data_IF_543397060047
#
_entry.id   IF_543397060047
#
_cell.length_a   1.000
_cell.length_b   1.000
_cell.length_c   1.000
_cell.angle_alpha   90.00
_cell.angle_beta   90.00
_cell.angle_gamma   90.00
#
_symmetry.space_group_name_H-M   'P 1'
#
loop_
_entity.id
_entity.type
_entity.pdbx_description
1 polymer ?
#
# COMPACT_ATOMS: atom_id res chain seq x y z
N UNK A 1 44.83 39.08 -22.34
CA UNK A 1 44.78 40.11 -23.71
C UNK A 1 43.18 39.70 -24.39
N UNK A 2 42.45 40.58 -24.43
CA UNK A 2 41.39 41.33 -25.05
C UNK A 2 40.32 39.82 -25.12
N UNK A 3 38.92 40.29 -25.16
CA UNK A 3 38.52 41.62 -24.94
C UNK A 3 36.50 40.43 -24.60
N UNK A 4 35.97 40.97 -23.67
CA UNK A 4 34.46 42.08 -23.82
C UNK A 4 33.81 42.28 -24.76
N UNK A 5 32.48 42.27 -24.00
CA UNK A 5 31.41 42.70 -24.70
C UNK A 5 30.17 42.31 -25.46
N UNK A 6 29.16 42.06 -25.37
CA UNK A 6 28.07 43.34 -25.31
C UNK A 6 26.91 42.56 -24.84
N UNK A 7 25.93 43.51 -23.33
CA UNK A 7 24.70 42.95 -23.12
C UNK A 7 23.49 43.32 -24.41
N UNK A 8 22.38 42.79 -24.36
CA UNK A 8 20.91 43.41 -24.73
C UNK A 8 19.78 42.99 -24.08
N UNK A 9 19.20 44.05 -23.63
CA UNK A 9 17.89 43.94 -22.65
C UNK A 9 16.47 44.10 -23.66
N UNK A 10 15.60 43.44 -23.23
CA UNK A 10 14.53 43.98 -24.10
C UNK A 10 13.20 43.46 -22.92
N UNK A 11 13.02 45.34 -22.50
CA UNK A 11 11.49 44.76 -21.68
C UNK A 11 10.47 44.58 -22.78
N UNK A 12 9.44 43.82 -21.90
CA UNK A 12 7.91 44.09 -22.37
C UNK A 12 7.37 44.38 -22.02
N UNK A 13 6.31 45.77 -22.06
CA UNK A 13 5.25 46.23 -21.03
C UNK A 13 4.13 46.08 -22.05
N UNK A 14 3.46 45.30 -21.54
CA UNK A 14 1.43 45.25 -21.64
C UNK A 14 0.61 46.01 -20.21
N UNK A 15 0.54 46.49 -19.62
CA UNK A 15 -0.58 47.09 -19.85
C UNK A 15 -2.01 46.98 -18.96
N UNK A 16 -2.36 46.78 -18.13
CA UNK A 16 -3.26 46.43 -17.27
C UNK A 16 -4.70 47.05 -17.83
N UNK A 17 -5.48 46.60 -18.34
CA UNK A 17 -6.85 47.08 -18.35
C UNK A 17 -7.88 46.18 -17.13
N UNK A 18 -8.51 47.57 -16.39
CA UNK A 18 -9.69 46.33 -15.51
C UNK A 18 -11.22 46.24 -16.21
N UNK A 19 -11.75 45.07 -16.36
CA UNK A 19 -13.06 44.92 -16.44
C UNK A 19 -13.90 45.22 -15.26
N UNK A 20 -14.94 46.32 -14.78
CA UNK A 20 -15.65 46.60 -13.65
C UNK A 20 -16.91 45.97 -14.51
N UNK A 21 -18.02 45.23 -13.83
CA UNK A 21 -19.24 45.08 -14.41
C UNK A 21 -19.65 45.02 -13.10
N UNK A 22 -20.90 45.55 -12.91
CA UNK A 22 -22.23 46.41 -12.61
C UNK A 22 -22.61 44.87 -11.40
N UNK A 23 -23.07 45.18 -10.38
CA UNK A 23 -23.92 44.65 -9.67
C UNK A 23 -25.66 45.29 -10.12
N UNK A 24 -26.45 44.70 -10.85
CA UNK A 24 -28.01 44.63 -11.24
C UNK A 24 -28.96 44.18 -10.41
N UNK A 25 -29.34 44.41 -9.23
CA UNK A 25 -30.77 43.87 -8.55
C UNK A 25 -31.85 44.39 -9.15
N UNK A 26 -32.55 43.28 -9.60
CA UNK A 26 -34.01 43.73 -9.56
C UNK A 26 -35.02 42.64 -9.43
N UNK A 27 -35.84 42.92 -8.20
CA UNK A 27 -36.67 42.45 -7.68
C UNK A 27 -38.12 43.05 -8.46
N UNK A 28 -39.17 41.86 -8.33
CA UNK A 28 -40.55 42.06 -8.87
C UNK A 28 -41.15 40.82 -9.09
N UNK A 29 -42.45 40.75 -7.94
CA UNK A 29 -43.36 39.90 -7.89
C UNK A 29 -43.93 39.77 -9.21
N UNK A 30 -44.92 38.75 -9.42
CA UNK A 30 -46.13 38.55 -10.21
C UNK A 30 -46.76 37.04 -10.33
N UNK A 31 -47.71 36.22 -9.07
CA UNK A 31 -48.85 35.67 -9.12
C UNK A 31 -48.89 35.42 -10.59
N UNK A 32 -49.02 33.98 -10.39
CA UNK A 32 -50.00 32.60 -11.39
C UNK A 32 -50.06 32.70 -12.29
N UNK A 33 -50.32 30.97 -13.01
CA UNK A 33 -50.95 30.68 -13.48
C UNK A 33 -50.40 28.89 -12.90
N UNK A 34 -51.28 28.21 -12.92
CA UNK A 34 -51.22 26.82 -12.49
C UNK A 34 -51.66 25.82 -13.38
N UNK A 35 -50.59 24.78 -14.18
CA UNK A 35 -50.35 24.13 -14.85
C UNK A 35 -50.35 22.96 -14.40
N UNK A 36 -51.17 22.08 -13.90
CA UNK A 36 -51.30 20.50 -13.69
C UNK A 36 -51.09 19.92 -14.99
N UNK A 37 -49.46 19.43 -15.16
CA UNK A 37 -48.85 18.75 -15.25
C UNK A 37 -48.93 17.62 -14.04
N UNK A 38 -49.76 16.42 -14.76
CA UNK A 38 -49.78 14.75 -14.05
C UNK A 38 -48.52 14.12 -14.39
N UNK A 39 -47.33 14.57 -14.29
CA UNK A 39 -46.13 13.28 -14.70
C UNK A 39 -46.22 12.37 -13.60
N UNK A 40 -46.86 11.30 -13.65
CA UNK A 40 -46.19 10.15 -12.40
C UNK A 40 -44.57 9.81 -12.88
N UNK A 41 -44.03 10.74 -12.33
CA UNK A 41 -42.42 9.99 -12.30
C UNK A 41 -42.44 9.12 -11.69
N UNK A 42 -42.35 7.67 -12.22
CA UNK A 42 -41.86 6.62 -11.37
C UNK A 42 -40.83 7.11 -11.28
N UNK A 43 -40.59 7.32 -9.15
CA UNK A 43 -39.29 7.54 -8.65
C UNK A 43 -38.99 6.07 -8.47
N UNK A 44 -37.77 6.29 -9.75
CA UNK A 44 -36.97 4.97 -9.50
C UNK A 44 -36.04 5.33 -8.08
N UNK A 45 -36.24 4.12 -6.92
CA UNK A 45 -35.37 4.31 -5.87
C UNK A 45 -33.95 4.27 -6.59
N UNK A 46 -33.52 5.35 -5.93
CA UNK A 46 -32.08 5.53 -5.45
C UNK A 46 -31.54 4.27 -5.67
N UNK A 47 -30.12 3.89 -5.97
CA UNK A 47 -29.15 2.69 -5.81
C UNK A 47 -29.09 2.56 -4.77
N UNK A 48 -29.70 1.29 -4.15
CA UNK A 48 -29.23 0.84 -2.83
C UNK A 48 -27.66 1.43 -2.92
N UNK A 49 -27.69 2.45 -1.84
CA UNK A 49 -26.50 3.21 -1.28
C UNK A 49 -25.23 1.88 -0.58
N UNK A 50 -24.42 0.81 -1.22
CA UNK A 50 -24.04 0.06 -0.72
C UNK A 50 -23.52 0.20 0.85
N UNK A 51 -24.13 -0.71 1.90
CA UNK A 51 -24.18 -0.70 3.46
C UNK A 51 -22.20 -0.14 3.47
N UNK A 52 -22.04 1.39 4.44
CA UNK A 52 -21.09 1.51 4.42
C UNK A 52 -20.09 0.32 4.93
N UNK A 53 -19.41 -0.06 4.54
CA UNK A 53 -18.01 -1.01 5.10
C UNK A 53 -18.19 -1.11 6.68
N UNK A 54 -18.31 -2.08 7.43
CA UNK A 54 -18.70 -2.37 8.77
C UNK A 54 -17.08 -1.94 9.52
N UNK A 55 -17.35 -1.37 10.89
CA UNK A 55 -15.37 -1.64 11.34
C UNK A 55 -15.42 -3.13 11.97
N UNK A 56 -14.33 -3.59 12.22
CA UNK A 56 -13.82 -4.79 12.63
C UNK A 56 -14.41 -5.04 14.12
N UNK A 57 -14.27 -5.56 14.76
CA UNK A 57 -14.17 -5.82 16.15
C UNK A 57 -12.66 -5.01 16.73
N UNK A 58 -12.45 -4.70 18.06
CA UNK A 58 -11.44 -4.41 18.28
C UNK A 58 -10.71 -5.46 18.43
N UNK A 59 -9.73 -4.95 18.20
CA UNK A 59 -7.91 -5.89 18.75
C UNK A 59 -7.37 -5.32 19.41
N UNK A 60 -6.52 -6.44 20.75
CA UNK A 60 -5.81 -6.07 21.37
C UNK A 60 -4.65 -5.08 20.75
N UNK A 61 -3.94 -4.21 21.89
CA UNK A 61 -3.07 -3.10 21.29
C UNK A 61 -2.92 -2.78 19.68
N UNK A 62 -4.04 -2.01 19.73
CA UNK A 62 -4.69 -1.34 18.52
C UNK A 62 -4.42 0.34 19.31
N UNK A 63 -4.02 1.17 18.14
CA UNK A 63 -3.61 2.32 18.74
C UNK A 63 -4.30 3.45 17.03
N UNK A 64 -5.53 3.98 17.70
CA UNK A 64 -6.67 4.49 16.47
C UNK A 64 -7.74 3.98 16.83
N UNK A 65 -8.61 4.40 15.71
CA UNK A 65 -9.96 3.76 15.71
C UNK A 65 -10.26 3.40 13.89
N UNK A 66 -11.25 3.00 13.65
CA UNK A 66 -12.02 2.98 12.35
C UNK A 66 -11.32 2.12 11.50
N UNK A 67 -10.67 0.65 11.87
CA UNK A 67 -10.65 -0.20 11.05
C UNK A 67 -11.50 -1.28 10.88
N UNK A 68 -11.30 -1.04 9.52
CA UNK A 68 -12.66 -2.32 8.38
C UNK A 68 -12.63 -3.44 9.12
N UNK A 69 -14.10 -4.14 9.42
CA UNK A 69 -14.17 -5.63 9.18
C UNK A 69 -13.13 -6.49 7.81
N UNK A 70 -12.69 -6.99 8.68
CA UNK A 70 -11.94 -8.22 7.85
C UNK A 70 -12.57 -8.73 7.02
N UNK A 71 -12.04 -8.65 5.46
CA UNK A 71 -12.76 -9.00 4.50
C UNK A 71 -12.61 -11.10 4.37
N UNK A 72 -14.23 -11.02 4.00
CA UNK A 72 -14.34 -12.44 4.17
C UNK A 72 -13.15 -13.36 3.51
N UNK A 73 -12.71 -14.23 3.92
CA UNK A 73 -12.28 -15.29 2.89
C UNK A 73 -12.44 -15.94 1.25
N UNK A 74 -11.73 -15.57 0.24
CA UNK A 74 -12.45 -16.46 -1.04
C UNK A 74 -12.69 -17.64 -1.12
N UNK A 75 -14.13 -18.22 -1.38
CA UNK A 75 -14.04 -19.58 -1.72
C UNK A 75 -13.20 -20.28 -2.63
N UNK A 76 -13.34 -21.77 -2.50
CA UNK A 76 -11.83 -22.39 -2.93
C UNK A 76 -11.98 -22.47 -4.73
N UNK A 77 -13.03 -22.15 -5.22
CA UNK A 77 -13.36 -21.74 -6.67
C UNK A 77 -12.59 -20.49 -7.41
N UNK A 78 -12.93 -19.30 -6.42
CA UNK A 78 -12.00 -18.66 -7.09
C UNK A 78 -10.60 -18.08 -6.58
N UNK A 79 -10.11 -18.81 -5.27
CA UNK A 79 -9.00 -18.67 -5.48
C UNK A 79 -7.96 -19.75 -6.31
N UNK A 80 -9.17 -20.84 -6.83
CA UNK A 80 -8.24 -21.54 -8.11
C UNK A 80 -8.31 -20.99 -9.22
N UNK A 81 -9.20 -20.02 -9.53
CA UNK A 81 -9.50 -19.55 -10.55
C UNK A 81 -8.58 -18.37 -10.92
N UNK A 82 -8.30 -17.78 -10.00
CA UNK A 82 -7.45 -16.43 -9.78
C UNK A 82 -5.95 -16.76 -9.45
N UNK A 83 -5.42 -18.24 -8.70
CA UNK A 83 -4.20 -18.83 -9.28
C UNK A 83 -3.78 -18.97 -10.52
N UNK A 84 -5.08 -19.66 -11.26
CA UNK A 84 -4.95 -20.47 -12.36
C UNK A 84 -4.03 -19.09 -13.59
N UNK A 85 -5.14 -17.67 -13.32
CA UNK A 85 -4.92 -16.81 -14.26
C UNK A 85 -3.77 -16.24 -13.86
N UNK A 86 -2.95 -16.25 -12.68
CA UNK A 86 -1.66 -15.79 -12.55
C UNK A 86 -0.72 -16.44 -12.48
N UNK A 87 -0.51 -17.59 -13.34
CA UNK A 87 0.65 -18.45 -13.42
C UNK A 87 0.58 -17.83 -14.79
N UNK A 88 -0.99 -17.35 -15.51
CA UNK A 88 -0.64 -17.07 -17.15
C UNK A 88 0.06 -15.69 -16.88
N UNK A 89 0.06 -15.35 -16.39
CA UNK A 89 0.40 -13.70 -16.06
C UNK A 89 1.86 -13.59 -15.94
N UNK A 90 2.70 -14.69 -15.78
CA UNK A 90 4.48 -14.72 -15.50
C UNK A 90 4.90 -14.63 -16.64
N UNK A 91 4.65 -14.83 -18.08
CA UNK A 91 5.04 -15.37 -19.10
C UNK A 91 5.15 -14.52 -20.33
N UNK A 92 4.49 -12.90 -19.90
CA UNK A 92 4.07 -11.57 -20.96
C UNK A 92 4.42 -10.49 -20.68
N UNK A 93 4.60 -9.64 -20.89
CA UNK A 93 4.34 -8.09 -20.73
C UNK A 93 5.19 -7.78 -19.30
N UNK A 94 6.12 -8.27 -18.82
CA UNK A 94 7.27 -8.58 -17.34
C UNK A 94 7.77 -6.50 -17.50
N UNK A 95 7.84 -6.12 -16.28
CA UNK A 95 8.13 -4.71 -16.17
C UNK A 95 9.31 -4.48 -16.44
N UNK A 96 9.98 -5.44 -15.40
CA UNK A 96 11.69 -6.28 -15.54
C UNK A 96 11.49 -7.90 -15.53
N UNK A 97 12.36 -8.95 -16.32
CA UNK A 97 12.29 -10.20 -15.77
C UNK A 97 12.51 -10.54 -14.29
N UNK A 98 11.28 -11.78 -14.51
CA UNK A 98 10.82 -12.41 -13.33
C UNK A 98 12.37 -13.11 -12.24
N UNK A 99 12.40 -13.01 -11.22
CA UNK A 99 13.54 -12.94 -10.01
C UNK A 99 14.81 -11.62 -10.40
N UNK A 100 14.92 -10.93 -11.00
CA UNK A 100 15.78 -10.26 -10.99
C UNK A 100 15.92 -9.02 -10.24
N UNK A 101 16.86 -8.87 -9.61
CA UNK A 101 16.71 -7.89 -8.57
C UNK A 101 16.34 -6.54 -8.99
N UNK A 102 15.50 -5.89 -8.02
CA UNK A 102 15.28 -4.54 -8.41
C UNK A 102 15.39 -3.47 -7.36
N UNK A 103 16.28 -3.59 -6.00
CA UNK A 103 17.06 -3.12 -5.12
C UNK A 103 16.93 -3.84 -3.73
N UNK A 104 17.69 -3.39 -2.94
CA UNK A 104 18.07 -4.03 -1.56
C UNK A 104 17.86 -2.92 -0.36
N UNK A 105 16.85 -3.18 0.59
CA UNK A 105 17.10 -2.40 1.83
C UNK A 105 17.72 -3.48 3.08
N UNK A 106 18.47 -3.11 4.10
CA UNK A 106 19.02 -3.90 4.75
C UNK A 106 19.60 -5.03 4.24
N UNK A 107 19.78 -5.20 3.45
CA UNK A 107 20.40 -6.35 3.02
C UNK A 107 19.78 -7.33 2.83
N UNK A 108 18.37 -7.61 2.60
CA UNK A 108 17.34 -8.04 1.92
C UNK A 108 16.71 -7.45 0.22
N UNK A 109 17.50 -8.42 -0.74
CA UNK A 109 17.16 -7.53 -1.73
C UNK A 109 15.47 -8.18 -2.34
N UNK A 110 15.04 -7.28 -3.13
CA UNK A 110 13.48 -7.27 -3.84
C UNK A 110 13.85 -8.21 -5.47
N UNK A 111 13.10 -9.08 -5.39
CA UNK A 111 12.79 -9.52 -6.79
C UNK A 111 12.08 -9.29 -7.59
N UNK A 112 11.92 -9.01 -8.68
CA UNK A 112 10.67 -8.47 -10.05
C UNK A 112 10.09 -9.92 -10.23
N UNK A 113 8.57 -10.00 -9.64
CA UNK A 113 7.28 -10.59 -9.96
C UNK A 113 7.05 -10.88 -11.29
N UNK A 114 7.73 -10.24 -12.36
CA UNK A 114 7.25 -10.04 -13.48
C UNK A 114 6.47 -8.69 -13.76
N UNK A 115 4.93 -9.29 -13.50
CA UNK A 115 3.66 -8.22 -13.33
C UNK A 115 3.14 -8.55 -11.80
N UNK A 116 2.57 -7.23 -11.16
CA UNK A 116 1.77 -7.16 -9.89
C UNK A 116 0.86 -8.49 -10.07
N UNK A 117 0.12 -9.41 -10.95
CA UNK A 117 -1.00 -10.31 -11.08
C UNK A 117 0.38 -11.71 -11.21
N UNK A 118 1.34 -11.42 -11.44
CA UNK A 118 1.74 -13.02 -11.89
C UNK A 118 1.61 -13.92 -10.27
N UNK A 119 1.73 -14.74 -10.41
CA UNK A 119 2.05 -15.97 -9.34
C UNK A 119 2.63 -17.20 -9.67
N UNK A 120 4.14 -17.30 -9.37
CA UNK A 120 4.67 -18.83 -9.45
C UNK A 120 4.45 -19.75 -8.36
N UNK A 121 4.29 -20.76 -8.77
CA UNK A 121 4.30 -21.55 -7.63
C UNK A 121 5.10 -22.47 -6.93
N UNK A 122 6.43 -21.74 -6.90
CA UNK A 122 7.60 -21.90 -5.88
C UNK A 122 7.55 -20.75 -4.83
N UNK A 123 8.04 -21.14 -3.48
CA UNK A 123 8.47 -20.88 -2.21
C UNK A 123 9.66 -20.88 -2.20
N UNK A 124 9.69 -19.25 -1.23
CA UNK A 124 11.07 -19.17 -0.43
C UNK A 124 11.12 -20.16 0.88
N UNK A 125 12.21 -20.38 1.16
CA UNK A 125 12.35 -20.82 2.89
C UNK A 125 13.71 -20.51 3.33
N UNK A 126 14.00 -19.88 4.31
CA UNK A 126 14.92 -19.33 4.91
C UNK A 126 15.48 -20.16 5.61
N UNK A 127 17.19 -20.74 5.38
CA UNK A 127 17.74 -21.53 6.01
C UNK A 127 18.11 -20.81 7.48
N UNK A 128 18.13 -21.09 8.98
CA UNK A 128 18.11 -21.01 10.25
C UNK A 128 19.90 -20.59 10.78
N UNK A 129 20.49 -21.42 9.77
CA UNK A 129 21.73 -21.60 10.45
C UNK A 129 23.09 -20.60 9.29
N UNK A 130 22.29 -20.42 8.13
CA UNK A 130 23.67 -19.92 7.06
C UNK A 130 22.69 -18.62 6.91
N UNK A 131 21.37 -18.40 6.76
CA UNK A 131 20.48 -17.18 6.57
C UNK A 131 20.52 -16.68 5.22
N UNK A 132 20.96 -17.89 4.31
CA UNK A 132 20.54 -18.01 3.10
C UNK A 132 18.81 -18.47 2.82
N UNK A 133 18.30 -17.56 1.49
CA UNK A 133 17.05 -18.18 0.94
C UNK A 133 17.51 -19.25 0.10
N UNK A 134 16.43 -20.37 0.14
CA UNK A 134 16.53 -21.31 -1.31
C UNK A 134 14.77 -21.47 -1.62
N UNK A 135 14.52 -21.67 -2.61
CA UNK A 135 13.42 -21.49 -4.01
C UNK A 135 13.42 -22.83 -4.22
N UNK A 136 11.65 -23.83 -3.60
CA UNK A 136 11.51 -25.30 -3.96
C UNK A 136 10.30 -25.15 -3.86
N UNK A 137 9.88 -25.84 -5.07
CA UNK A 137 8.44 -26.32 -5.45
C UNK A 137 7.88 -26.54 -4.59
N UNK A 138 8.29 -27.35 -3.38
CA UNK A 138 7.43 -27.81 -2.33
C UNK A 138 7.92 -27.63 -1.11
N UNK A 139 7.30 -27.73 -0.07
CA UNK A 139 7.51 -28.00 1.84
C UNK A 139 9.32 -28.64 1.30
N UNK A 140 10.16 -28.57 1.73
CA UNK A 140 11.36 -29.54 2.13
C UNK A 140 11.45 -30.55 3.29
N UNK A 141 10.12 -30.01 4.20
CA UNK A 141 10.22 -30.66 5.36
C UNK A 141 11.85 -31.20 6.32
N UNK A 142 11.94 -29.94 6.13
CA UNK A 142 13.45 -29.86 6.64
C UNK A 142 13.32 -28.78 8.01
N UNK A 143 14.36 -29.24 9.31
CA UNK A 143 13.54 -28.57 10.36
C UNK A 143 14.68 -27.25 10.69
N UNK A 144 15.24 -26.80 9.85
CA UNK A 144 16.29 -25.75 10.08
C UNK A 144 15.93 -24.94 9.33
N UNK A 145 14.58 -24.93 7.37
CA UNK A 145 14.37 -24.04 7.27
C UNK A 145 13.24 -23.65 7.50
N UNK A 146 12.60 -22.49 7.51
CA UNK A 146 11.53 -21.43 7.78
C UNK A 146 10.62 -20.58 6.50
N UNK A 147 9.30 -21.50 6.26
CA UNK A 147 8.51 -20.64 4.99
C UNK A 147 8.73 -19.11 5.45
N UNK A 148 8.95 -18.96 4.36
CA UNK A 148 9.19 -17.56 3.84
C UNK A 148 7.91 -16.76 3.25
N UNK A 149 7.63 -17.23 1.99
CA UNK A 149 6.73 -16.79 0.82
C UNK A 149 6.72 -17.58 -0.05
N UNK A 150 5.54 -17.36 -1.26
CA UNK A 150 5.48 -17.81 -2.87
C UNK A 150 6.12 -16.74 -3.44
N UNK A 151 7.29 -16.94 -4.30
CA UNK A 151 7.81 -15.95 -4.45
C UNK A 151 7.45 -15.32 -5.97
N UNK A 152 7.75 -14.10 -5.90
CA UNK A 152 8.19 -13.08 -5.48
C UNK A 152 7.35 -12.05 -4.89
N UNK A 153 6.25 -12.71 -3.47
CA UNK A 153 5.03 -11.87 -3.67
C UNK A 153 5.28 -11.01 -2.54
N UNK A 154 4.41 -9.57 -2.02
CA UNK A 154 4.59 -8.67 -1.26
C UNK A 154 4.91 -9.38 0.23
N UNK A 155 4.05 -9.94 0.54
CA UNK A 155 4.18 -11.01 1.55
C UNK A 155 5.20 -11.76 1.49
N UNK A 156 6.04 -12.31 0.75
CA UNK A 156 6.95 -13.18 0.73
C UNK A 156 8.36 -12.24 2.01
N UNK A 157 8.74 -10.98 0.75
CA UNK A 157 9.13 -9.74 1.22
C UNK A 157 9.09 -9.53 2.49
N UNK A 158 7.58 -9.19 3.28
CA UNK A 158 8.07 -8.31 4.26
C UNK A 158 8.52 -9.61 5.06
N UNK A 159 7.80 -11.14 4.98
CA UNK A 159 8.16 -11.70 6.19
C UNK A 159 9.68 -11.83 6.03
N UNK A 160 10.59 -12.03 4.61
CA UNK A 160 11.58 -12.22 4.92
C UNK A 160 12.45 -11.48 5.28
N UNK A 161 12.23 -9.78 5.40
CA UNK A 161 12.56 -8.60 6.05
C UNK A 161 12.03 -9.09 7.44
N UNK A 162 11.51 -9.26 7.91
CA UNK A 162 11.53 -9.26 9.40
C UNK A 162 11.89 -10.66 9.75
N UNK A 163 12.11 -11.82 9.17
CA UNK A 163 12.79 -12.75 9.40
C UNK A 163 14.17 -12.48 9.77
N UNK A 164 14.82 -11.41 8.80
CA UNK A 164 16.54 -11.35 8.45
C UNK A 164 16.78 -10.29 9.56
N UNK A 165 16.06 -9.45 9.77
CA UNK A 165 16.03 -8.15 10.36
C UNK A 165 15.50 -8.19 11.98
N UNK A 166 14.80 -8.91 12.40
CA UNK A 166 14.22 -9.27 13.17
C UNK A 166 14.37 -10.41 14.39
N UNK A 167 14.14 -11.67 13.56
CA UNK A 167 14.28 -12.65 13.93
C UNK A 167 12.84 -13.41 14.46
N UNK A 168 11.83 -12.66 13.33
CA UNK A 168 10.56 -13.26 13.49
C UNK A 168 9.77 -13.15 12.39
N UNK A 169 8.79 -13.79 12.70
CA UNK A 169 7.70 -14.22 11.48
C UNK A 169 6.22 -14.48 12.35
N UNK A 170 5.86 -13.19 11.21
CA UNK A 170 4.18 -13.26 11.07
C UNK A 170 3.72 -14.46 10.54
N UNK A 171 2.22 -15.04 10.98
CA UNK A 171 1.56 -16.26 10.54
C UNK A 171 1.10 -16.08 9.05
N UNK A 172 0.31 -17.48 8.33
CA UNK A 172 0.24 -17.54 7.31
C UNK A 172 -0.88 -16.53 6.94
N UNK A 173 -1.15 -16.11 5.82
CA UNK A 173 -2.63 -15.03 5.35
C UNK A 173 -2.83 -15.12 4.06
N UNK A 174 -4.15 -15.36 3.91
CA UNK A 174 -4.59 -15.97 2.86
C UNK A 174 -4.30 -14.46 1.34
N UNK A 175 -4.11 -13.11 2.18
CA UNK A 175 -4.23 -12.51 1.35
C UNK A 175 -3.36 -11.17 2.22
N UNK A 176 -2.44 -10.03 1.70
CA UNK A 176 -1.81 -9.51 2.43
C UNK A 176 -2.38 -8.23 3.35
N UNK A 177 -3.54 -7.97 3.11
CA UNK A 177 -4.59 -7.26 3.76
C UNK A 177 -4.95 -8.03 4.79
N UNK A 178 -4.68 -9.44 5.11
CA UNK A 178 -5.21 -9.98 6.83
C UNK A 178 -3.68 -10.03 8.07
N UNK A 179 -2.41 -9.43 7.50
CA UNK A 179 -1.51 -9.26 7.88
C UNK A 179 -2.13 -8.32 9.05
N UNK A 180 -2.94 -7.28 9.04
CA UNK A 180 -3.70 -5.95 9.68
C UNK A 180 -4.39 -6.58 11.11
N UNK A 181 -4.95 -7.74 10.64
CA UNK A 181 -5.69 -8.62 11.52
C UNK A 181 -5.05 -9.40 12.63
N UNK A 182 -3.43 -9.58 12.10
CA UNK A 182 -3.02 -11.02 13.43
C UNK A 182 -2.18 -9.99 14.30
N UNK A 183 -2.74 -11.02 15.67
CA UNK A 183 -2.44 -10.51 16.97
C UNK A 183 -0.76 -10.88 17.71
N UNK A 184 -0.59 -11.76 16.58
CA UNK A 184 0.80 -12.85 17.31
C UNK A 184 1.59 -12.71 15.93
N UNK A 185 3.13 -12.61 16.75
CA UNK A 185 4.16 -13.21 15.73
C UNK A 185 5.02 -13.97 16.34
N UNK A 186 6.11 -14.95 15.72
CA UNK A 186 6.93 -16.19 16.63
C UNK A 186 8.15 -15.75 16.31
N UNK A 187 8.93 -15.63 17.13
CA UNK A 187 10.74 -15.80 16.76
C UNK A 187 10.44 -17.30 16.21
N UNK A 188 11.61 -17.01 15.06
CA UNK A 188 11.88 -17.95 14.04
C UNK A 188 12.33 -19.27 14.54
N UNK A 189 13.37 -19.07 15.65
CA UNK A 189 14.13 -20.36 16.39
C UNK A 189 13.39 -21.20 17.63
N UNK A 190 12.61 -20.30 18.49
CA UNK A 190 12.33 -20.56 20.01
C UNK A 190 10.58 -21.06 19.27
N UNK A 191 10.44 -20.69 18.24
CA UNK A 191 8.81 -20.62 18.54
C UNK A 191 7.87 -19.59 19.61
N UNK A 192 8.58 -18.88 20.26
CA UNK A 192 7.99 -18.13 21.19
C UNK A 192 6.79 -17.24 20.93
N UNK A 193 5.94 -16.55 21.16
CA UNK A 193 4.70 -15.96 20.44
C UNK A 193 4.87 -14.27 21.05
N UNK A 194 5.48 -13.85 20.08
CA UNK A 194 5.42 -12.01 20.30
C UNK A 194 4.33 -11.21 19.82
N UNK A 195 3.62 -10.84 21.04
CA UNK A 195 2.67 -9.81 20.51
C UNK A 195 2.57 -9.33 19.41
N UNK A 196 1.26 -9.04 18.72
CA UNK A 196 1.40 -7.81 17.54
C UNK A 196 0.61 -6.60 18.31
N UNK A 197 0.75 -5.28 17.84
CA UNK A 197 0.33 -4.38 17.83
C UNK A 197 0.11 -3.58 16.58
N UNK A 198 -0.88 -2.51 16.23
CA UNK A 198 -1.31 -2.11 15.08
C UNK A 198 -1.29 -0.84 15.41
N UNK A 199 -1.25 0.33 14.21
CA UNK A 199 -1.58 1.78 14.36
C UNK A 199 -2.81 2.19 12.93
N UNK A 200 -3.82 2.50 13.42
CA UNK A 200 -4.97 2.80 12.23
C UNK A 200 -4.44 4.19 11.31
N UNK A 201 -4.60 4.42 9.95
CA UNK A 201 -4.52 5.07 9.47
C UNK A 201 -5.03 6.31 9.62
N UNK A 202 -4.70 7.30 9.96
CA UNK A 202 -5.25 8.44 10.16
C UNK A 202 -6.10 9.04 11.52
N UNK A 203 -6.03 7.60 12.57
CA UNK A 203 -6.45 7.76 13.65
C UNK A 203 -5.53 7.68 14.70
N UNK A 204 -3.97 6.84 14.40
CA UNK A 204 -3.02 6.56 14.99
C UNK A 204 -2.08 7.63 15.64
N UNK A 205 -1.37 7.63 16.57
CA UNK A 205 -0.97 8.57 17.57
C UNK A 205 0.39 8.34 17.50
N UNK A 206 1.29 7.10 17.07
CA UNK A 206 2.00 6.35 16.78
C UNK A 206 2.65 6.80 15.42
N UNK A 207 3.70 7.77 15.05
CA UNK A 207 4.30 7.64 13.95
C UNK A 207 5.00 6.25 13.11
N UNK A 208 4.62 5.51 11.84
CA UNK A 208 5.69 4.45 11.46
C UNK A 208 7.20 4.37 11.47
N UNK A 209 7.41 3.64 11.83
CA UNK A 209 8.99 3.58 12.34
C UNK A 209 9.65 2.06 11.43
N UNK A 210 11.06 2.49 11.46
CA UNK A 210 11.54 1.13 10.56
C UNK A 210 11.20 0.11 10.91
N UNK A 211 11.05 -1.31 9.89
CA UNK A 211 9.96 -2.54 10.44
C UNK A 211 9.33 -2.60 10.64
N UNK A 212 7.94 -1.11 10.78
CA UNK A 212 6.96 -1.91 10.55
C UNK A 212 6.07 -2.22 9.01
N UNK A 213 5.22 -2.82 9.11
CA UNK A 213 4.69 -3.30 8.12
C UNK A 213 3.52 -2.32 7.52
N UNK A 214 3.35 -1.42 6.38
CA UNK A 214 2.36 -0.89 6.17
C UNK A 214 1.50 -1.86 5.34
N UNK A 215 0.06 -1.85 5.63
CA UNK A 215 -0.97 -2.52 4.85
C UNK A 215 -1.81 -1.65 4.68
N UNK A 216 -2.13 -2.81 3.08
CA UNK A 216 -3.22 -1.79 2.24
C UNK A 216 -4.29 -2.64 2.14
N UNK A 217 -5.38 -1.99 2.44
CA UNK A 217 -6.82 -2.87 2.09
C UNK A 217 -7.10 -3.24 0.72
N UNK A 218 -8.19 -3.82 0.29
CA UNK A 218 -7.55 -5.09 -0.90
C UNK A 218 -9.00 -3.94 -1.72
N UNK A 219 -8.90 -4.37 -3.01
CA UNK A 219 -10.08 -3.82 -4.07
C UNK A 219 -10.32 -5.10 -4.90
N UNK A 220 -11.32 -5.80 -4.73
CA UNK A 220 -11.83 -7.44 -5.16
C UNK A 220 -11.84 -7.40 -6.66
N UNK A 221 -12.10 -6.23 -7.04
CA UNK A 221 -12.72 -6.50 -8.32
C UNK A 221 -11.44 -6.21 -9.34
N UNK A 222 -10.67 -5.16 -8.41
CA UNK A 222 -9.51 -4.74 -9.28
C UNK A 222 -8.05 -6.34 -9.34
N UNK A 223 -7.33 -6.71 -9.98
CA UNK A 223 -6.81 -8.00 -10.05
C UNK A 223 -5.27 -7.88 -9.20
N UNK A 224 -5.17 -6.35 -9.38
CA UNK A 224 -3.51 -5.91 -8.54
C UNK A 224 -3.64 -6.04 -7.17
N UNK A 225 -4.69 -5.23 -6.92
CA UNK A 225 -5.49 -4.91 -5.09
C UNK A 225 -6.04 -5.84 -4.71
N UNK A 226 -5.88 -7.44 -5.65
CA UNK A 226 -7.50 -8.25 -4.82
C UNK A 226 -7.30 -8.69 -3.65
N UNK A 227 -6.39 -8.68 -3.45
CA UNK A 227 -5.18 -9.15 -1.91
C UNK A 227 -4.88 -8.41 -0.87
N UNK A 228 -4.80 -7.10 -1.50
CA UNK A 228 -4.93 -6.11 -0.63
C UNK A 228 -3.24 -5.84 -0.79
N UNK A 229 -2.08 -4.93 -0.06
CA UNK A 229 -0.82 -4.88 -0.56
C UNK A 229 -0.05 -4.64 1.25
N UNK A 230 1.44 -5.35 1.13
CA UNK A 230 2.26 -4.82 2.25
C UNK A 230 3.60 -4.60 1.73
N UNK A 231 3.88 -3.88 2.69
CA UNK A 231 5.20 -3.14 2.36
C UNK A 231 6.20 -2.51 3.88
N UNK A 232 7.41 -2.50 3.78
CA UNK A 232 8.38 -2.76 5.10
C UNK A 232 8.64 -0.83 5.01
N UNK A 233 8.20 -0.71 5.92
CA UNK A 233 8.66 1.05 6.42
C UNK A 233 10.79 0.67 6.22
N UNK A 234 11.54 1.69 5.84
CA UNK A 234 12.72 1.60 5.91
C UNK A 234 12.83 3.49 6.49
N UNK A 235 11.96 4.27 6.25
CA UNK A 235 12.53 5.53 6.47
C UNK A 235 11.62 6.15 6.76
N UNK A 236 11.55 7.36 7.55
CA UNK A 236 10.55 7.97 8.01
C UNK A 236 10.96 9.14 8.17
N UNK A 237 10.90 10.30 7.56
CA UNK A 237 11.04 11.46 7.76
C UNK A 237 10.04 12.70 8.07
N UNK A 238 9.95 12.80 9.42
CA UNK A 238 8.55 13.62 9.44
C UNK A 238 8.53 15.32 9.64
N UNK A 239 9.99 15.35 9.52
CA UNK A 239 10.54 16.90 9.24
C UNK A 239 9.70 16.79 7.71
N UNK A 240 9.94 15.99 6.81
CA UNK A 240 9.64 16.59 5.24
C UNK A 240 8.16 15.53 5.05
N UNK A 241 7.43 14.63 6.20
CA UNK A 241 6.65 14.17 5.85
C UNK A 241 6.52 13.24 4.87
N UNK A 242 7.52 12.64 4.99
CA UNK A 242 7.60 10.92 3.85
C UNK A 242 8.36 9.56 4.91
N UNK A 243 7.54 8.77 3.49
CA UNK A 243 7.93 7.33 4.28
C UNK A 243 8.64 6.51 3.23
N UNK A 244 10.04 5.69 3.52
CA UNK A 244 10.17 5.19 2.68
C UNK A 244 9.86 3.88 2.85
N UNK A 245 9.33 2.99 1.65
CA UNK A 245 8.87 2.22 1.70
C UNK A 245 9.64 0.72 0.74
N UNK A 246 10.20 -0.75 1.31
CA UNK A 246 10.82 -1.66 0.74
C UNK A 246 9.48 -2.73 0.75
N UNK A 247 9.39 -3.14 -0.82
CA UNK A 247 8.21 -3.74 -1.59
C UNK A 247 8.91 -4.91 -2.72
N UNK A 248 7.58 -5.84 -2.33
CA UNK A 248 7.98 -6.82 -4.24
C UNK A 248 6.75 -6.71 -4.41
N UNK A 249 6.52 -6.84 -5.44
CA UNK A 249 5.20 -6.75 -6.46
C UNK A 249 4.33 -5.73 -5.86
N UNK A 250 4.54 -4.51 -5.59
CA UNK A 250 3.74 -3.15 -5.86
C UNK A 250 3.98 -2.80 -7.34
N UNK A 251 5.61 -2.19 -7.95
CA UNK A 251 6.40 -1.81 -8.84
C UNK A 251 7.33 -3.09 -9.14
N UNK A 252 7.05 -3.63 -10.21
CA UNK A 252 8.03 -4.83 -11.08
C UNK A 252 9.27 -3.33 -12.11
N UNK A 253 9.00 -2.46 -11.82
CA UNK A 253 10.97 -2.07 -12.05
C UNK A 253 11.70 -1.96 -10.84
N UNK A 254 12.72 -1.61 -11.59
CA UNK A 254 13.81 -1.19 -10.30
C UNK A 254 13.42 0.37 -9.63
N UNK A 255 14.14 -0.29 -8.42
CA UNK A 255 13.39 0.76 -7.38
C UNK A 255 13.86 2.32 -7.34
N UNK A 256 13.38 3.27 -6.91
CA UNK A 256 13.91 4.34 -7.37
C UNK A 256 15.35 4.77 -6.38
N UNK A 257 15.46 3.93 -5.40
CA UNK A 257 16.53 4.13 -4.95
C UNK A 257 17.21 2.63 -4.44
N UNK A 258 18.22 1.68 -5.48
CA UNK A 258 18.34 0.53 -5.19
C UNK A 258 19.25 -0.21 -4.27
N UNK A 259 19.63 0.98 -2.93
CA UNK A 259 20.51 0.62 -1.88
C UNK A 259 19.24 0.89 -0.44
N UNK A 260 18.57 1.28 -1.08
CA UNK A 260 17.56 2.14 0.05
C UNK A 260 16.03 1.32 0.13
N UNK A 261 15.72 2.01 -0.73
CA UNK A 261 13.99 1.97 -1.16
C UNK A 261 13.49 1.91 -2.40
N UNK A 262 12.40 0.79 -2.57
CA UNK A 262 11.36 1.15 -3.42
C UNK A 262 10.59 1.98 -4.36
N UNK A 263 9.85 2.51 -3.09
CA UNK A 263 9.27 4.13 -3.09
C UNK A 263 9.25 5.12 -1.92
N UNK A 264 8.77 6.05 -2.16
CA UNK A 264 8.50 6.71 -1.04
C UNK A 264 7.33 7.42 -1.14
N UNK A 265 6.35 7.71 0.11
CA UNK A 265 4.82 7.74 0.05
C UNK A 265 5.08 9.17 1.27
N UNK A 266 3.68 10.14 0.88
CA UNK A 266 3.40 10.76 1.90
C UNK A 266 3.13 10.67 3.34
N UNK A 267 3.56 11.14 4.25
CA UNK A 267 2.98 11.07 5.95
C UNK A 267 2.35 12.65 6.37
N UNK A 268 1.67 12.71 7.04
CA UNK A 268 0.88 13.94 7.28
C UNK A 268 0.76 13.80 8.92
N UNK A 269 1.17 14.95 9.84
CA UNK A 269 0.07 14.74 11.35
C UNK A 269 -0.87 15.37 11.38
N UNK A 270 -1.74 15.26 11.55
CA UNK A 270 -3.19 15.98 11.76
C UNK A 270 -3.71 15.82 13.39
N UNK A 271 -3.71 17.66 14.17
CA UNK A 271 -3.90 16.73 15.64
C UNK A 271 -3.40 16.01 16.06
N UNK A 272 -1.82 15.40 16.08
CA UNK A 272 -0.97 14.43 16.78
C UNK A 272 -1.77 13.23 15.95
N UNK A 273 -2.60 13.20 14.87
CA UNK A 273 -2.61 11.92 14.34
C UNK A 273 -1.75 11.63 13.16
N UNK A 274 -1.42 10.23 12.83
CA UNK A 274 -0.42 10.43 11.48
C UNK A 274 -1.54 9.46 10.23
N UNK A 275 -1.29 10.23 9.00
CA UNK A 275 -2.08 9.55 8.46
C UNK A 275 -0.69 9.18 7.01
N UNK A 276 -0.55 8.12 6.46
CA UNK A 276 -0.12 7.69 5.17
C UNK A 276 -1.13 8.24 3.99
N UNK A 277 -0.50 8.89 2.82
CA UNK A 277 -1.24 8.74 1.57
C UNK A 277 -0.43 7.80 1.01
N UNK A 278 -0.95 7.09 -0.10
CA UNK A 278 -0.18 6.47 -1.51
C UNK A 278 0.34 7.12 -2.62
N UNK A 279 0.93 8.25 -2.36
CA UNK A 279 1.31 8.84 -3.47
C UNK A 279 2.54 9.66 -3.40
N UNK A 280 3.49 9.60 -4.03
CA UNK A 280 4.72 10.12 -3.68
C UNK A 280 5.28 11.73 -3.18
N UNK A 281 6.14 12.41 -2.43
CA UNK A 281 6.30 13.13 -2.22
C UNK A 281 6.40 14.50 -3.22
N UNK A 282 6.54 14.09 -4.62
CA UNK A 282 6.51 15.06 -5.43
C UNK A 282 5.39 15.46 -6.31
N UNK A 283 4.18 14.06 -6.07
CA UNK A 283 3.03 14.36 -6.59
C UNK A 283 1.67 14.62 -5.27
N UNK A 284 0.43 15.03 -6.23
CA UNK A 284 -0.88 15.35 -5.78
C UNK A 284 -1.90 14.16 -5.53
N UNK A 285 -1.20 12.68 -6.83
CA UNK A 285 -2.63 11.73 -7.45
C UNK A 285 -1.35 10.80 -7.14
N UNK A 286 -1.98 9.14 -7.21
CA UNK A 286 -1.53 8.11 -7.99
C UNK A 286 -2.80 7.69 -8.42
N UNK A 287 -2.51 7.12 -9.63
CA UNK A 287 -3.37 6.36 -10.20
C UNK A 287 -4.03 4.97 -9.81
N UNK A 288 -2.82 4.31 -9.51
CA UNK A 288 -2.56 2.91 -9.39
C UNK A 288 -2.38 2.73 -7.77
N UNK A 289 -2.14 3.70 -6.87
CA UNK A 289 -1.91 4.23 -5.40
C UNK A 289 -3.29 2.70 -4.52
N UNK A 290 -2.77 2.66 -3.68
CA UNK A 290 -4.29 1.52 -2.74
C UNK A 290 -4.46 2.52 -1.43
N UNK A 291 -5.51 2.11 -1.14
CA UNK A 291 -6.29 2.66 0.24
C UNK A 291 -5.44 1.97 1.50
N UNK A 292 -4.49 2.93 2.51
CA UNK A 292 -3.77 2.30 3.70
C UNK A 292 -4.93 2.16 4.65
N UNK A 293 -4.69 0.92 5.03
CA UNK A 293 -5.43 0.65 6.32
C UNK A 293 -4.75 0.83 7.81
N UNK A 294 -3.11 0.95 7.77
CA UNK A 294 -2.22 1.07 8.82
C UNK A 294 -0.69 0.39 8.93
N UNK A 295 -0.50 0.34 9.94
CA UNK A 295 0.32 -0.27 9.96
C UNK A 295 0.94 -1.50 11.36
N UNK A 296 1.75 -2.47 11.02
CA UNK A 296 1.57 -3.63 12.28
C UNK A 296 2.73 -3.71 12.45
N UNK A 297 3.63 -4.10 13.69
CA UNK A 297 4.46 -3.87 14.62
C UNK A 297 4.69 -5.12 15.50
N UNK A 298 5.85 -5.57 15.73
CA UNK A 298 6.27 -6.13 17.17
C UNK A 298 5.72 -5.07 18.67
N UNK A 299 4.83 -5.52 19.55
CA UNK A 299 4.92 -5.25 20.42
C UNK A 299 6.13 -4.75 21.71
N UNK A 300 6.09 -4.24 21.27
CA UNK A 300 7.82 -3.89 22.42
C UNK A 300 7.99 -3.95 23.64
N UNK A 301 8.40 -5.18 24.40
CA UNK A 301 8.41 -5.60 25.43
C UNK A 301 8.61 -4.22 26.17
N UNK A 302 7.24 -4.39 27.27
CA UNK A 302 7.35 -2.97 28.31
C UNK A 302 8.40 -2.79 29.14
#
# INVERSE_FOLDING_TARGET
MFSAALAVSRRVRHSWVPILVLIGLLCQTAVGLAWTAQDRATATEPPSQAPAPALARPLPDTDGDGLLRQPPAFELADIKHYFSIGKDACTVGCATSFGTVLGAADGVPAQSNCTPTCIHPEYSYLDLDTGAISVQARDPQQPNLRYVGLIYQCVEYARRWWMKNLGIAFGDVPGAVDIIYLTTAEDIRTHQSIALARSINGAAQRPPRRGDLVVYYPDRQDPEWRWGHVAVVIGVDQERGSVSLAEQNYSNAPWEDPTDHARRIRLFEVGGRYTLIDVSPTQVKNADGGRIAGWVYPRSAR
#
